data_IF_605764099615
#
_entry.id   IF_605764099615
#
_cell.length_a   1.000
_cell.length_b   1.000
_cell.length_c   1.000
_cell.angle_alpha   90.00
_cell.angle_beta   90.00
_cell.angle_gamma   90.00
#
_symmetry.space_group_name_H-M   'P 1'
#
loop_
_entity.id
_entity.type
_entity.pdbx_description
1 polymer ?
#
# COMPACT_ATOMS: atom_id res chain seq x y z
N UNK A 1 25.34 15.77 -26.35
CA UNK A 1 26.01 15.90 -25.63
C UNK A 1 25.81 16.72 -24.10
N UNK A 2 24.28 17.90 -24.26
CA UNK A 2 24.22 17.97 -22.96
C UNK A 2 23.80 16.95 -21.38
N UNK A 3 22.99 16.01 -22.06
CA UNK A 3 23.24 15.02 -20.94
C UNK A 3 24.12 14.16 -20.76
N UNK A 4 25.09 14.18 -21.55
CA UNK A 4 26.26 13.44 -20.86
C UNK A 4 27.12 14.41 -19.62
N UNK A 5 26.91 15.87 -20.22
CA UNK A 5 27.44 16.44 -19.20
C UNK A 5 26.90 16.53 -17.98
N UNK A 6 25.39 16.78 -17.60
CA UNK A 6 24.44 16.63 -17.13
C UNK A 6 24.90 15.09 -15.72
N UNK A 7 25.41 14.24 -16.72
CA UNK A 7 25.72 12.80 -15.92
C UNK A 7 26.85 12.99 -15.42
N UNK A 8 27.98 13.62 -16.05
CA UNK A 8 29.01 13.82 -15.66
C UNK A 8 29.25 14.73 -14.09
N UNK A 9 28.54 15.96 -14.15
CA UNK A 9 28.27 16.86 -13.07
C UNK A 9 27.60 15.92 -11.76
N UNK A 10 26.50 15.40 -12.34
CA UNK A 10 25.81 14.58 -11.10
C UNK A 10 27.09 13.25 -10.12
N UNK A 11 27.41 12.72 -11.30
CA UNK A 11 28.96 12.00 -10.87
C UNK A 11 29.98 12.68 -9.96
N UNK A 12 30.39 13.65 -10.19
CA UNK A 12 31.30 14.44 -9.51
C UNK A 12 30.14 14.77 -8.33
N UNK A 13 29.14 15.23 -8.23
CA UNK A 13 28.47 15.53 -7.18
C UNK A 13 28.56 14.74 -5.96
N UNK A 14 27.96 13.65 -6.59
CA UNK A 14 28.05 12.13 -5.53
C UNK A 14 29.25 11.56 -5.15
N UNK A 15 30.16 11.88 -5.38
CA UNK A 15 31.56 11.52 -5.20
C UNK A 15 32.69 12.14 -4.67
N UNK A 16 32.33 13.74 -4.82
CA UNK A 16 33.19 14.67 -4.45
C UNK A 16 32.32 15.16 -2.69
N UNK A 17 30.95 15.21 -2.82
CA UNK A 17 30.46 15.71 -1.53
C UNK A 17 30.30 14.90 -0.80
N UNK A 18 30.84 15.77 0.85
CA UNK A 18 30.54 15.06 2.20
C UNK A 18 28.95 15.15 2.78
N UNK A 19 28.34 15.97 1.92
CA UNK A 19 26.72 15.94 2.01
C UNK A 19 25.55 14.70 1.24
N UNK A 20 24.95 13.99 2.45
CA UNK A 20 24.91 12.53 1.56
C UNK A 20 23.29 13.11 1.00
N UNK A 21 22.81 14.41 0.69
CA UNK A 21 21.82 14.67 0.51
C UNK A 21 22.21 15.78 -1.29
N UNK A 22 23.39 15.96 -1.46
CA UNK A 22 23.96 16.80 -2.12
C UNK A 22 23.55 15.80 -3.75
N UNK A 23 23.68 14.83 -4.09
CA UNK A 23 23.17 14.16 -5.23
C UNK A 23 21.43 14.65 -5.49
N UNK A 24 20.59 14.37 -4.70
CA UNK A 24 19.25 14.36 -4.90
C UNK A 24 18.89 16.00 -4.36
N UNK A 25 19.45 16.72 -4.04
CA UNK A 25 19.61 18.23 -4.45
C UNK A 25 19.52 18.42 -5.75
N UNK A 26 20.95 18.02 -6.10
CA UNK A 26 21.52 18.27 -7.68
C UNK A 26 20.80 17.34 -8.95
N UNK A 27 20.04 16.49 -8.41
CA UNK A 27 19.28 15.98 -9.56
C UNK A 27 17.45 16.75 -9.64
N UNK A 28 17.14 17.55 -8.01
CA UNK A 28 15.82 18.06 -8.04
C UNK A 28 16.55 19.47 -9.04
N UNK A 29 17.74 19.97 -8.76
CA UNK A 29 17.70 21.10 -9.77
C UNK A 29 17.88 21.44 -11.24
N UNK A 30 18.32 20.22 -11.40
CA UNK A 30 18.32 19.66 -12.69
C UNK A 30 18.13 18.77 -13.64
N UNK A 31 16.53 18.17 -12.97
CA UNK A 31 15.79 16.91 -13.57
C UNK A 31 16.24 16.41 -15.23
N UNK A 32 16.52 15.56 -15.04
CA UNK A 32 16.41 14.89 -16.72
C UNK A 32 15.25 14.12 -17.14
N UNK A 33 14.34 13.65 -16.09
CA UNK A 33 12.83 13.20 -16.26
C UNK A 33 11.89 13.97 -15.30
N UNK A 34 10.85 13.47 -15.68
CA UNK A 34 9.52 14.48 -14.73
C UNK A 34 9.47 13.85 -13.61
N UNK A 35 9.90 12.66 -13.28
CA UNK A 35 9.94 11.97 -12.02
C UNK A 35 10.79 12.90 -10.69
N UNK A 36 11.88 12.98 -11.51
CA UNK A 36 13.30 13.60 -10.89
C UNK A 36 12.84 15.38 -10.37
N UNK A 37 11.88 16.22 -11.51
CA UNK A 37 11.37 16.83 -11.15
C UNK A 37 10.85 17.51 -9.54
N UNK A 38 9.81 16.19 -9.31
CA UNK A 38 9.31 15.65 -7.99
C UNK A 38 9.97 15.90 -6.83
N UNK A 39 11.24 15.96 -6.96
CA UNK A 39 11.78 15.49 -5.84
C UNK A 39 12.74 16.59 -5.27
N UNK A 40 11.45 17.79 -5.12
CA UNK A 40 12.03 18.86 -4.39
C UNK A 40 11.81 18.66 -2.96
N UNK A 41 13.29 18.57 -2.35
CA UNK A 41 13.55 18.42 -1.21
C UNK A 41 13.49 19.47 0.22
N UNK A 42 12.74 20.45 -0.01
CA UNK A 42 13.05 21.23 0.65
C UNK A 42 11.76 21.52 1.71
N UNK A 43 10.82 20.88 1.33
CA UNK A 43 9.38 20.72 2.13
C UNK A 43 8.37 19.40 2.30
N UNK A 44 9.23 18.18 1.99
CA UNK A 44 8.65 16.94 1.75
C UNK A 44 8.53 15.89 2.97
N UNK A 45 7.84 15.65 3.92
CA UNK A 45 8.43 14.75 5.54
C UNK A 45 8.49 14.05 4.69
N UNK A 46 8.19 13.30 3.80
CA UNK A 46 8.05 11.75 3.20
C UNK A 46 9.68 11.60 2.43
N UNK A 47 10.08 10.11 3.04
CA UNK A 47 11.67 9.50 2.78
C UNK A 47 11.38 9.22 1.46
N UNK A 48 11.45 10.53 0.33
CA UNK A 48 11.22 9.88 -1.28
C UNK A 48 12.43 9.17 -1.69
N UNK A 49 13.43 9.49 -1.38
CA UNK A 49 14.96 8.15 -1.95
C UNK A 49 14.03 6.11 -1.29
N UNK A 50 14.08 6.25 -0.27
CA UNK A 50 13.44 5.11 -0.17
C UNK A 50 12.37 4.88 -0.07
N UNK A 51 11.39 6.00 -0.50
CA UNK A 51 10.07 4.95 -1.42
C UNK A 51 10.45 4.58 -2.55
N UNK A 52 10.79 5.29 -3.41
CA UNK A 52 11.39 5.16 -4.59
C UNK A 52 12.14 3.64 -5.34
N UNK A 53 13.67 3.62 -3.86
CA UNK A 53 13.95 2.80 -4.25
C UNK A 53 13.46 1.60 -4.08
N UNK A 54 12.26 1.38 -2.77
CA UNK A 54 11.21 0.40 -2.69
C UNK A 54 10.06 0.36 -3.92
N UNK A 55 9.86 1.22 -4.72
CA UNK A 55 9.30 1.21 -6.17
C UNK A 55 9.73 0.06 -7.13
N UNK A 56 11.41 0.87 -7.22
CA UNK A 56 11.99 0.22 -8.29
C UNK A 56 12.28 -1.21 -7.57
N UNK A 57 12.17 -1.66 -6.02
CA UNK A 57 12.29 -3.15 -6.01
C UNK A 57 11.30 -3.94 -6.42
N UNK A 58 10.43 -3.21 -6.38
CA UNK A 58 8.81 -3.82 -6.15
C UNK A 58 8.36 -3.93 -7.99
N UNK A 59 9.11 -2.88 -8.85
CA UNK A 59 8.54 -3.42 -10.14
C UNK A 59 9.76 -3.99 -10.92
N UNK A 60 10.91 -4.10 -10.28
CA UNK A 60 12.03 -5.24 -10.94
C UNK A 60 11.85 -6.37 -10.28
N UNK A 61 10.56 -6.64 -9.69
CA UNK A 61 10.65 -8.33 -9.25
C UNK A 61 9.00 -8.73 -9.97
N UNK A 62 9.66 -9.22 -10.95
CA UNK A 62 8.04 -9.72 -11.17
C UNK A 62 6.54 -10.64 -10.32
N UNK A 63 7.99 -11.40 -9.71
CA UNK A 63 6.95 -12.41 -8.18
C UNK A 63 6.76 -11.73 -7.39
N UNK A 64 6.79 -10.37 -6.86
CA UNK A 64 6.72 -9.63 -5.90
C UNK A 64 5.26 -10.21 -5.01
N UNK A 65 4.84 -10.49 -5.82
CA UNK A 65 2.54 -10.45 -5.42
C UNK A 65 2.82 -11.92 -5.62
N UNK A 66 3.68 -12.84 -5.64
CA UNK A 66 3.37 -14.07 -5.71
C UNK A 66 3.00 -15.19 -4.62
N UNK A 67 3.24 -14.46 -3.44
CA UNK A 67 2.87 -15.01 -1.55
C UNK A 67 1.57 -14.10 -1.32
N UNK A 68 1.03 -13.55 -2.13
CA UNK A 68 0.07 -12.52 -1.71
C UNK A 68 -1.24 -13.21 -1.55
N UNK A 69 -2.39 -13.46 -0.99
CA UNK A 69 -3.41 -14.20 -0.73
C UNK A 69 -4.61 -13.47 -1.50
N UNK A 70 -4.81 -13.35 -2.64
CA UNK A 70 -6.06 -12.72 -2.88
C UNK A 70 -7.72 -13.30 -3.02
N UNK A 71 -8.40 -12.70 -1.90
CA UNK A 71 -10.02 -13.22 -1.83
C UNK A 71 -11.00 -12.39 -1.16
N UNK A 72 -11.90 -13.06 -0.22
CA UNK A 72 -12.58 -12.17 0.72
C UNK A 72 -12.79 -13.16 1.33
N UNK A 73 -13.38 -12.75 2.37
CA UNK A 73 -13.72 -13.31 3.88
C UNK A 73 -15.11 -13.66 4.38
N UNK A 74 -15.57 -14.88 4.64
CA UNK A 74 -16.90 -15.26 4.95
C UNK A 74 -17.05 -16.09 6.15
N UNK A 75 -18.25 -16.10 6.38
CA UNK A 75 -18.82 -16.62 7.96
C UNK A 75 -18.65 -18.10 7.27
N UNK A 76 -18.14 -19.13 8.16
CA UNK A 76 -18.18 -20.64 8.01
C UNK A 76 -20.08 -20.71 8.42
N UNK A 77 -20.28 -21.97 8.02
CA UNK A 77 -21.27 -22.60 8.74
C UNK A 77 -21.34 -22.65 10.30
N UNK A 78 -20.20 -22.59 10.72
CA UNK A 78 -19.76 -22.69 12.09
C UNK A 78 -19.70 -21.40 12.72
N UNK A 79 -19.98 -20.33 12.18
CA UNK A 79 -19.92 -18.97 12.59
C UNK A 79 -18.51 -18.24 12.50
N UNK A 80 -17.10 -19.31 11.88
CA UNK A 80 -15.67 -18.98 11.96
C UNK A 80 -15.74 -17.93 10.56
N UNK A 81 -14.52 -16.72 10.84
CA UNK A 81 -14.34 -16.18 9.45
C UNK A 81 -13.54 -17.50 9.12
N UNK A 82 -13.71 -17.69 7.73
CA UNK A 82 -12.68 -17.95 6.56
C UNK A 82 -12.09 -17.38 5.34
N UNK A 83 -11.12 -17.36 5.20
CA UNK A 83 -10.52 -17.08 3.56
C UNK A 83 -10.78 -17.50 2.34
N UNK A 84 -11.78 -17.45 1.31
CA UNK A 84 -11.66 -17.76 0.29
C UNK A 84 -10.99 -16.92 -1.12
N UNK A 85 -9.86 -17.29 -1.50
CA UNK A 85 -9.37 -16.92 -2.42
C UNK A 85 -10.42 -17.02 -3.79
N UNK A 86 -10.32 -15.87 -4.43
CA UNK A 86 -11.12 -14.82 -5.59
C UNK A 86 -10.02 -14.51 -6.72
N UNK A 87 -10.63 -14.51 -7.60
CA UNK A 87 -10.68 -14.07 -9.28
C UNK A 87 -10.48 -12.88 -8.91
N UNK A 88 -10.65 -12.39 -8.62
CA UNK A 88 -11.10 -10.48 -8.60
C UNK A 88 -9.58 -10.06 -8.24
N UNK A 89 -9.70 -8.60 -8.97
CA UNK A 89 -8.25 -8.18 -9.22
C UNK A 89 -8.21 -6.87 -7.85
N UNK A 90 -6.92 -7.03 -7.05
CA UNK A 90 -7.06 -5.85 -6.28
C UNK A 90 -6.73 -4.65 -7.05
N UNK A 91 -7.52 -3.40 -6.04
CA UNK A 91 -7.38 -1.91 -6.39
C UNK A 91 -6.01 -1.47 -6.16
N UNK A 92 -4.68 -1.48 -7.14
CA UNK A 92 -3.68 -0.40 -7.07
C UNK A 92 -3.07 0.41 -7.10
N UNK A 93 -4.10 1.09 -8.38
CA UNK A 93 -4.17 2.00 -9.40
C UNK A 93 -4.85 3.18 -9.00
N UNK A 94 -4.62 4.47 -8.99
CA UNK A 94 -5.76 5.60 -9.07
C UNK A 94 -5.63 6.33 -9.86
N UNK A 95 -6.26 6.72 -10.94
CA UNK A 95 -7.67 6.28 -11.00
C UNK A 95 -7.84 5.08 -11.33
N UNK A 96 -9.22 4.06 -11.17
CA UNK A 96 -9.02 2.84 -11.64
C UNK A 96 -9.19 2.84 -12.81
N UNK A 97 -8.49 1.97 -13.44
CA UNK A 97 -8.82 1.13 -15.21
C UNK A 97 -10.24 0.37 -15.02
N UNK A 98 -10.90 0.77 -16.29
CA UNK A 98 -11.81 0.37 -17.04
C UNK A 98 -13.30 0.35 -16.03
N UNK A 99 -13.29 1.26 -15.05
CA UNK A 99 -14.11 1.94 -14.00
C UNK A 99 -14.37 0.79 -13.24
N UNK A 100 -14.03 -0.52 -12.74
CA UNK A 100 -13.54 -1.34 -11.89
C UNK A 100 -13.21 -0.60 -10.47
N UNK A 101 -14.33 -0.44 -9.74
CA UNK A 101 -14.45 0.00 -8.42
C UNK A 101 -14.65 -1.37 -7.46
N UNK A 102 -14.87 -2.10 -7.20
CA UNK A 102 -15.29 -3.13 -6.60
C UNK A 102 -13.39 -3.84 -6.44
N UNK A 103 -12.66 -3.74 -5.64
CA UNK A 103 -11.89 -4.29 -4.90
C UNK A 103 -11.51 -5.87 -4.39
N UNK A 104 -10.60 -6.39 -4.35
CA UNK A 104 -10.38 -7.54 -3.61
C UNK A 104 -9.74 -7.54 -2.40
N UNK A 105 -9.83 -8.33 -1.82
CA UNK A 105 -9.10 -8.17 -0.21
C UNK A 105 -7.62 -8.88 -0.50
N UNK A 106 -6.24 -8.09 -0.17
CA UNK A 106 -4.98 -8.67 -0.18
C UNK A 106 -4.61 -8.99 1.22
N UNK A 107 -3.99 -10.18 1.59
CA UNK A 107 -3.38 -10.65 2.73
C UNK A 107 -1.60 -11.01 2.63
N UNK A 108 -1.31 -10.40 2.68
CA UNK A 108 0.34 -10.58 2.85
C UNK A 108 0.88 -11.44 3.85
N UNK A 109 0.13 -11.39 5.13
CA UNK A 109 0.64 -12.28 6.44
C UNK A 109 -0.54 -12.63 6.64
N UNK A 110 -0.53 -14.01 6.82
CA UNK A 110 -2.09 -14.24 7.31
C UNK A 110 -2.48 -14.56 9.26
N UNK A 111 -3.23 -14.52 10.19
CA UNK A 111 -2.80 -13.97 11.19
C UNK A 111 -2.16 -14.88 11.98
N UNK A 112 -1.04 -14.66 12.87
CA UNK A 112 -0.15 -15.36 13.71
C UNK A 112 -0.90 -15.58 14.97
N UNK A 113 -0.72 -17.16 15.06
CA UNK A 113 -1.47 -17.71 16.60
C UNK A 113 -0.53 -18.04 17.10
N UNK A 114 -0.46 -17.90 18.77
CA UNK A 114 0.51 -18.11 19.55
C UNK A 114 -0.68 -18.77 20.69
N UNK A 115 -0.02 -20.17 20.69
CA UNK A 115 -0.93 -21.22 21.75
C UNK A 115 -2.35 -21.35 21.08
N UNK A 116 -1.93 -21.63 20.13
CA UNK A 116 -3.72 -21.69 18.76
C UNK A 116 -4.62 -20.48 18.70
N UNK A 117 -4.22 -19.69 19.54
CA UNK A 117 -5.48 -17.98 19.50
C UNK A 117 -4.15 -17.12 18.54
N UNK A 118 -5.10 -16.46 18.11
CA UNK A 118 -4.36 -15.11 17.87
C UNK A 118 -4.53 -14.02 19.08
N UNK A 119 -3.22 -13.39 19.16
CA UNK A 119 -2.59 -12.43 20.56
C UNK A 119 -3.81 -11.32 20.31
N UNK A 120 -4.53 -10.99 21.70
CA UNK A 120 -5.21 -9.67 21.87
C UNK A 120 -4.25 -8.75 21.74
N UNK A 121 -4.77 -7.11 20.92
CA UNK A 121 -3.47 -5.79 21.13
C UNK A 121 -2.75 -6.44 20.26
N UNK A 122 -2.35 -7.45 19.48
CA UNK A 122 -0.85 -7.27 18.29
C UNK A 122 -2.08 -6.92 17.09
N UNK A 123 -2.54 -7.06 16.77
CA UNK A 123 -3.51 -6.20 15.33
C UNK A 123 -4.29 -4.97 15.70
N UNK A 124 -4.25 -3.52 14.88
CA UNK A 124 -4.64 -2.62 14.92
C UNK A 124 -5.04 -2.70 13.19
N UNK A 125 -6.29 -2.02 12.73
CA UNK A 125 -7.27 -1.44 12.00
C UNK A 125 -7.17 -0.16 11.44
N UNK A 126 -7.82 0.13 10.82
CA UNK A 126 -7.68 1.63 9.79
C UNK A 126 -8.13 1.42 8.86
N UNK A 127 -9.73 2.15 9.04
CA UNK A 127 -10.71 2.57 8.16
C UNK A 127 -10.78 3.69 7.65
N UNK A 128 -10.68 3.86 6.27
CA UNK A 128 -11.06 5.41 5.39
C UNK A 128 -12.28 4.99 4.82
N UNK A 129 -13.47 5.38 5.23
CA UNK A 129 -14.73 5.05 4.14
C UNK A 129 -15.01 6.63 3.42
N UNK A 130 -15.70 5.79 2.33
CA UNK A 130 -16.15 6.92 1.20
C UNK A 130 -17.36 7.57 1.73
N UNK A 131 -17.34 8.83 1.66
CA UNK A 131 -19.06 9.83 2.14
C UNK A 131 -20.18 9.53 1.90
N UNK A 132 -20.81 8.85 1.16
CA UNK A 132 -22.00 8.26 1.25
C UNK A 132 -22.29 7.32 -0.80
N UNK A 133 -23.56 6.32 0.13
CA UNK A 133 -23.35 5.37 -1.32
C UNK A 133 -24.12 6.13 -2.46
N UNK A 134 -24.28 7.49 -3.01
CA UNK A 134 -24.84 8.32 -3.60
C UNK A 134 -24.11 9.10 -4.39
N UNK A 135 -22.95 9.60 -3.50
CA UNK A 135 -21.92 10.64 -4.33
C UNK A 135 -21.43 10.40 -5.62
N UNK A 136 -21.33 11.04 -6.44
CA UNK A 136 -21.02 11.00 -7.68
C UNK A 136 -19.43 10.90 -7.78
N UNK A 137 -19.03 11.50 -6.84
CA UNK A 137 -17.26 11.20 -6.50
C UNK A 137 -17.13 9.71 -6.65
N UNK A 138 -15.88 9.04 -7.55
CA UNK A 138 -14.91 8.09 -7.95
C UNK A 138 -14.39 7.56 -6.51
N UNK A 139 -14.31 7.98 -5.15
CA UNK A 139 -13.87 8.02 -4.20
C UNK A 139 -13.99 6.51 -3.62
N UNK A 140 -12.93 6.02 -3.13
CA UNK A 140 -12.56 4.73 -2.73
C UNK A 140 -12.45 4.48 -1.33
N UNK A 141 -13.00 3.52 -0.84
CA UNK A 141 -12.47 3.19 0.93
C UNK A 141 -11.30 2.79 0.96
N UNK A 142 -11.20 2.31 1.83
CA UNK A 142 -9.73 1.68 2.48
C UNK A 142 -9.44 1.17 3.97
N UNK A 143 -8.88 0.06 3.75
CA UNK A 143 -8.98 -0.31 5.13
C UNK A 143 -7.22 -1.25 5.26
N UNK A 144 -6.12 -0.99 6.19
CA UNK A 144 -5.47 -1.73 6.56
C UNK A 144 -5.46 -2.09 7.73
N UNK A 145 -4.45 -3.62 7.79
CA UNK A 145 -4.29 -4.14 9.14
C UNK A 145 -2.96 -4.05 9.67
N UNK A 146 -2.49 -3.73 10.38
CA UNK A 146 -0.98 -3.49 11.25
C UNK A 146 -0.89 -4.34 11.77
N UNK A 147 0.21 -4.80 11.91
CA UNK A 147 0.59 -6.12 13.12
C UNK A 147 1.62 -5.06 13.77
N UNK A 148 1.25 -5.19 14.83
CA UNK A 148 1.88 -3.85 16.00
C UNK A 148 3.21 -4.14 16.44
N UNK A 149 3.41 -5.59 16.47
CA UNK A 149 4.82 -6.72 16.64
C UNK A 149 5.68 -6.91 15.50
N UNK A 150 5.22 -6.44 14.65
CA UNK A 150 6.37 -6.37 13.24
C UNK A 150 6.45 -5.04 12.94
N UNK A 151 5.35 -4.19 13.12
CA UNK A 151 5.41 -2.83 12.64
C UNK A 151 5.20 -2.85 10.72
N UNK A 152 4.51 -3.75 10.32
CA UNK A 152 4.42 -3.99 8.68
C UNK A 152 2.99 -4.51 8.57
N UNK A 153 2.26 -3.47 7.79
CA UNK A 153 0.91 -4.27 6.67
C UNK A 153 1.04 -5.20 6.53
N UNK A 154 0.01 -5.86 7.21
CA UNK A 154 -0.47 -7.43 6.87
C UNK A 154 -1.76 -7.98 5.90
N UNK A 155 -1.90 -6.80 5.68
CA UNK A 155 -3.87 -7.00 4.81
C UNK A 155 -4.02 -5.87 4.36
N UNK A 156 -4.58 -5.97 3.67
CA UNK A 156 -5.26 -4.01 2.82
C UNK A 156 -6.47 -4.91 2.34
N UNK A 157 -7.72 -4.04 2.10
CA UNK A 157 -8.35 -3.87 1.30
C UNK A 157 -8.70 -2.39 0.28
N UNK A 158 -9.23 -1.97 -0.65
CA UNK A 158 -8.64 -1.08 -1.39
C UNK A 158 -10.45 -0.99 -2.47
N UNK A 159 -11.32 -0.43 -2.27
CA UNK A 159 -12.84 -0.61 -2.95
C UNK A 159 -13.60 0.36 -2.89
N UNK A 160 -14.56 0.56 -4.07
CA UNK A 160 -16.41 0.88 -3.24
C UNK A 160 -16.94 0.00 -3.70
N UNK A 161 -17.61 -0.66 -2.80
CA UNK A 161 -18.58 -1.66 -2.68
C UNK A 161 -19.77 -0.74 -2.88
N UNK A 162 -21.18 -1.58 -3.28
CA UNK A 162 -22.32 -1.07 -3.37
C UNK A 162 -22.76 0.26 -2.27
N UNK A 163 -22.48 -0.19 -1.05
CA UNK A 163 -23.01 0.50 0.39
C UNK A 163 -21.71 0.87 1.16
N UNK A 164 -21.67 1.78 2.03
CA UNK A 164 -21.05 2.13 3.30
C UNK A 164 -20.74 0.65 4.06
N UNK A 165 -22.09 0.05 3.99
CA UNK A 165 -22.27 -0.90 5.01
C UNK A 165 -21.50 -2.40 4.63
N UNK A 166 -21.32 -2.44 3.45
CA UNK A 166 -20.44 -3.51 2.92
C UNK A 166 -19.31 -3.29 3.64
N UNK A 167 -18.61 -2.39 3.57
CA UNK A 167 -17.39 -1.74 3.55
C UNK A 167 -17.22 -1.71 4.94
N UNK A 168 -18.13 -1.31 6.34
CA UNK A 168 -17.98 -1.69 7.12
C UNK A 168 -18.14 -3.51 7.47
N UNK A 169 -18.74 -4.01 6.82
CA UNK A 169 -18.44 -5.69 6.99
C UNK A 169 -17.24 -5.98 6.77
N UNK A 170 -16.61 -5.62 5.64
CA UNK A 170 -15.25 -6.04 5.18
C UNK A 170 -14.38 -6.23 6.34
N UNK A 171 -14.45 -4.85 6.66
CA UNK A 171 -13.52 -4.43 8.06
C UNK A 171 -13.85 -5.17 9.26
N UNK A 172 -15.22 -4.95 10.25
CA UNK A 172 -15.42 -6.24 10.70
C UNK A 172 -15.39 -7.30 10.31
N UNK A 173 -14.99 -8.23 9.73
CA UNK A 173 -14.67 -9.71 9.13
C UNK A 173 -13.45 -9.80 9.30
N UNK A 174 -12.67 -8.26 9.19
CA UNK A 174 -10.80 -8.65 9.36
C UNK A 174 -10.24 -8.50 10.66
N UNK A 175 -11.93 -7.33 11.56
CA UNK A 175 -11.17 -7.62 12.85
C UNK A 175 -11.22 -8.86 13.67
N UNK A 176 -12.38 -9.54 13.15
CA UNK A 176 -12.79 -11.17 13.58
C UNK A 176 -11.38 -11.88 12.61
N UNK A 177 -11.05 -11.77 12.05
CA UNK A 177 -9.86 -12.86 11.47
C UNK A 177 -8.68 -12.73 12.46
N UNK A 178 -8.21 -11.04 11.93
CA UNK A 178 -7.00 -10.92 12.82
C UNK A 178 -7.11 -10.92 14.33
N UNK A 179 -8.73 -11.11 14.94
CA UNK A 179 -8.72 -10.29 16.55
C UNK A 179 -8.10 -8.85 16.46
N UNK A 180 -8.30 -8.35 15.70
CA UNK A 180 -7.65 -6.69 15.73
C UNK A 180 -9.24 -6.18 16.31
N UNK A 181 -8.29 -4.75 16.52
CA UNK A 181 -9.26 -3.41 16.72
C UNK A 181 -9.39 -2.59 15.91
N UNK A 182 -10.16 -1.65 15.96
CA UNK A 182 -10.48 -0.70 14.81
C UNK A 182 -10.61 0.87 15.57
#
# INVERSE_FOLDING_TARGET
KALIEILLDRYKVKYNSTDINAITKRIAEIPITPQEDILKTKDNIFPIAEITKRLNEIDNNPNFFDDVYIGELAFSKQGKIEFTPTTDIPIRDFPTKDNKVQGALEIYEMPQEVHGKVPNERYILSLDNFENDTAQSMSLGSIFVLDLWTDRIVAEYTGRPMFVDDLNEICRKLCLFYNGKV
#
